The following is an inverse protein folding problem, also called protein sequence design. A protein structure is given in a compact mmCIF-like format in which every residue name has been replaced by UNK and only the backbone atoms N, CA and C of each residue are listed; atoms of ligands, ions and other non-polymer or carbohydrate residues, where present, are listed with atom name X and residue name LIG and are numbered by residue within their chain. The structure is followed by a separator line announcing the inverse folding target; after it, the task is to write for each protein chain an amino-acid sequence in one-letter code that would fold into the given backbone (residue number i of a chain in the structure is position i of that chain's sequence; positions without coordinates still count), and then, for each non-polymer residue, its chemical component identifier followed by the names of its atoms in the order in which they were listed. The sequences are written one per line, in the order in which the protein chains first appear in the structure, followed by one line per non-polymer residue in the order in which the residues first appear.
data_IF_341905799552
#
_entry.id   IF_341905799552
#
_cell.length_a   1.000
_cell.length_b   1.000
_cell.length_c   1.000
_cell.angle_alpha   90.00
_cell.angle_beta   90.00
_cell.angle_gamma   90.00
#
_symmetry.space_group_name_H-M   'P 1'
#
loop_
_entity.id
_entity.type
_entity.pdbx_description
1 polymer ?
#
# COMPACT_ATOMS: atom_id res chain seq x y z
N UNK A 1 -9.45 3.35 5.14
CA UNK A 1 -9.24 2.99 3.68
C UNK A 1 -8.26 1.90 3.75
N UNK A 2 -8.36 1.61 2.02
CA UNK A 2 -8.21 0.30 2.03
C UNK A 2 -7.44 0.47 0.42
N UNK A 3 -6.24 0.60 0.21
CA UNK A 3 -4.96 0.73 -0.73
C UNK A 3 -4.78 -1.01 -2.00
N UNK A 4 -5.44 -0.75 -2.69
CA UNK A 4 -5.04 -1.89 -3.67
C UNK A 4 -3.83 -1.68 -4.36
N UNK A 5 -2.60 -2.20 -3.56
CA UNK A 5 -1.56 -1.72 -4.71
C UNK A 5 -1.18 -2.83 -5.56
N UNK A 6 -1.47 -2.63 -7.15
CA UNK A 6 -1.04 -2.87 -8.67
C UNK A 6 0.73 -2.75 -8.49
N UNK A 7 1.42 -2.05 -8.39
CA UNK A 7 2.55 -2.02 -8.31
C UNK A 7 3.18 -2.19 -9.41
N UNK A 8 4.08 -3.16 -9.86
CA UNK A 8 4.17 -3.59 -11.23
C UNK A 8 3.58 -4.96 -11.77
N UNK A 9 2.31 -5.20 -11.02
CA UNK A 9 1.83 -6.68 -11.40
C UNK A 9 1.18 -6.41 -13.08
N UNK A 10 1.07 -5.02 -13.33
CA UNK A 10 0.29 -5.06 -14.84
C UNK A 10 1.91 -5.48 -15.81
N UNK A 11 2.83 -5.92 -15.47
CA UNK A 11 3.42 -6.50 -16.39
C UNK A 11 4.18 -5.93 -17.93
N UNK A 12 3.88 -4.27 -17.35
CA UNK A 12 4.41 -3.64 -18.70
C UNK A 12 3.14 -3.32 -19.77
N UNK A 13 1.95 -3.67 -19.14
CA UNK A 13 0.64 -3.47 -19.78
C UNK A 13 -0.36 -2.54 -19.29
N UNK A 14 -0.56 -1.54 -19.79
CA UNK A 14 -1.94 -0.78 -19.56
C UNK A 14 -3.08 -1.80 -19.51
N UNK A 15 -3.24 -2.71 -20.54
CA UNK A 15 -4.91 -3.34 -20.19
C UNK A 15 -4.39 -4.60 -19.27
N UNK A 16 -3.94 -4.34 -18.41
CA UNK A 16 -3.83 -5.57 -17.57
C UNK A 16 -3.79 -4.31 -16.35
N UNK A 17 -3.19 -3.75 -16.50
CA UNK A 17 -3.28 -2.23 -15.14
C UNK A 17 -4.30 -1.73 -15.09
N UNK A 18 -5.91 -1.69 -16.00
CA UNK A 18 -7.27 -1.26 -16.19
C UNK A 18 -7.80 -2.02 -15.55
N UNK A 19 -7.93 -3.61 -16.20
CA UNK A 19 -8.40 -4.35 -15.39
C UNK A 19 -8.36 -4.54 -14.04
N UNK A 20 -7.23 -4.82 -13.60
CA UNK A 20 -6.74 -4.81 -12.08
C UNK A 20 -7.68 -3.29 -11.65
N UNK A 21 -7.40 -2.37 -11.83
CA UNK A 21 -8.67 -1.22 -11.20
C UNK A 21 -9.59 -1.38 -11.03
N UNK A 22 -10.07 -2.06 -12.23
CA UNK A 22 -11.98 -2.67 -12.52
C UNK A 22 -11.63 -3.27 -11.34
N UNK A 23 -11.12 -4.01 -11.62
CA UNK A 23 -11.48 -5.24 -10.23
C UNK A 23 -11.09 -4.90 -8.65
N UNK A 24 -10.30 -3.79 -8.64
CA UNK A 24 -9.85 -3.30 -7.12
C UNK A 24 -11.56 -2.60 -6.88
N UNK A 25 -11.92 -1.64 -8.09
CA UNK A 25 -13.13 -0.70 -7.80
C UNK A 25 -14.00 -1.56 -7.34
N UNK A 26 -14.47 -2.68 -8.42
CA UNK A 26 -15.49 -3.44 -7.79
C UNK A 26 -15.14 -4.34 -6.40
N UNK A 27 -14.31 -4.78 -6.23
CA UNK A 27 -14.17 -5.06 -4.72
C UNK A 27 -14.24 -4.75 -3.46
N UNK A 28 -13.62 -2.95 -3.96
CA UNK A 28 -14.46 -1.79 -2.87
C UNK A 28 -13.29 -1.44 -2.30
N UNK A 29 -12.13 -1.46 -3.28
CA UNK A 29 -11.27 -0.76 -2.40
C UNK A 29 -11.45 0.94 -3.14
N UNK A 30 -10.31 1.84 -1.59
CA UNK A 30 -10.99 3.28 -1.85
C UNK A 30 -9.86 3.50 -2.75
N UNK A 31 -8.79 3.36 -2.91
CA UNK A 31 -7.25 3.91 -4.05
C UNK A 31 -6.40 2.45 -4.35
N UNK A 32 -6.48 2.87 -5.69
CA UNK A 32 -5.51 1.70 -6.51
C UNK A 32 -3.69 2.51 -6.49
N UNK A 33 -2.83 1.59 -6.29
CA UNK A 33 -1.06 2.26 -6.26
C UNK A 33 -0.74 1.55 -7.19
N UNK A 34 0.30 2.59 -7.93
CA UNK A 34 1.60 1.47 -9.10
C UNK A 34 2.66 2.12 -8.05
N UNK A 35 3.96 2.18 -8.94
CA UNK A 35 5.26 2.25 -8.71
C UNK A 35 5.28 3.70 -9.50
N UNK A 36 6.04 4.43 -9.42
CA UNK A 36 6.52 5.27 -10.32
C UNK A 36 8.21 5.23 -10.19
N UNK A 37 9.32 5.30 -10.90
CA UNK A 37 10.61 5.44 -10.79
C UNK A 37 10.91 5.78 -11.85
N UNK A 38 12.50 6.67 -11.75
CA UNK A 38 13.71 6.33 -13.64
C UNK A 38 14.34 5.67 -12.98
N UNK A 39 14.50 4.16 -14.29
CA UNK A 39 15.19 3.03 -13.74
C UNK A 39 16.58 3.43 -14.22
N UNK A 40 17.49 4.49 -14.93
CA UNK A 40 18.40 4.92 -14.51
C UNK A 40 19.03 5.26 -13.00
N UNK A 41 18.38 5.94 -12.20
CA UNK A 41 18.34 6.01 -11.00
C UNK A 41 18.32 5.23 -10.03
N UNK A 42 17.22 4.52 -9.89
CA UNK A 42 16.64 3.68 -9.22
C UNK A 42 17.52 2.01 -8.98
N UNK A 43 18.25 1.58 -10.57
CA UNK A 43 18.68 0.48 -10.14
C UNK A 43 20.49 0.78 -9.98
N UNK A 44 20.40 0.28 -8.81
CA UNK A 44 22.39 0.03 -8.40
C UNK A 44 23.43 -0.07 -9.84
N UNK A 45 24.29 0.29 -9.62
CA UNK A 45 24.98 0.85 -11.24
C UNK A 45 25.64 -1.13 -11.34
N UNK A 46 26.04 -1.85 -10.19
CA UNK A 46 26.65 -3.35 -10.22
C UNK A 46 25.20 -4.32 -10.80
N UNK A 47 23.86 -4.04 -10.42
CA UNK A 47 23.10 -4.79 -10.77
C UNK A 47 22.11 -4.06 -12.14
N UNK A 48 22.61 -2.78 -13.02
CA UNK A 48 21.94 -2.60 -14.27
C UNK A 48 22.33 -3.59 -15.17
N UNK A 49 22.98 -4.78 -15.12
CA UNK A 49 23.55 -5.75 -16.25
C UNK A 49 23.42 -7.11 -15.65
N UNK A 50 22.91 -7.56 -14.92
CA UNK A 50 22.10 -9.06 -14.14
C UNK A 50 21.70 -9.15 -15.15
N UNK A 51 21.37 -10.33 -15.76
CA UNK A 51 20.83 -10.93 -16.71
C UNK A 51 19.50 -11.27 -16.23
N UNK A 52 17.98 -10.90 -16.42
CA UNK A 52 16.96 -11.48 -15.75
C UNK A 52 15.83 -12.18 -17.03
N UNK A 53 15.29 -13.18 -16.43
CA UNK A 53 14.51 -13.66 -17.31
C UNK A 53 12.96 -12.95 -16.63
N UNK A 54 12.06 -12.85 -17.43
CA UNK A 54 10.83 -11.90 -17.54
C UNK A 54 9.58 -12.67 -18.59
N UNK A 55 8.82 -11.43 -18.28
CA UNK A 55 7.70 -11.68 -19.15
C UNK A 55 7.83 -10.94 -20.51
N UNK A 56 9.37 -10.27 -20.45
CA UNK A 56 9.94 -9.83 -21.58
C UNK A 56 11.14 -10.54 -22.27
N UNK A 57 10.99 -11.83 -21.93
CA UNK A 57 12.04 -12.99 -22.01
C UNK A 57 13.41 -12.36 -21.22
N UNK A 58 14.53 -12.86 -21.74
CA UNK A 58 15.76 -12.56 -21.61
C UNK A 58 16.16 -11.07 -21.67
N UNK A 59 16.31 -10.33 -20.74
CA UNK A 59 16.84 -8.91 -20.39
C UNK A 59 17.86 -8.52 -19.44
N UNK A 60 18.43 -7.37 -19.69
CA UNK A 60 18.96 -6.95 -18.48
C UNK A 60 18.25 -6.49 -17.69
N UNK A 61 18.90 -6.40 -16.13
CA UNK A 61 17.38 -5.85 -15.32
C UNK A 61 16.93 -4.44 -15.41
N UNK A 62 17.80 -3.62 -15.58
CA UNK A 62 17.72 -2.20 -16.00
C UNK A 62 16.97 -2.29 -17.26
N UNK A 63 16.72 -3.10 -18.72
CA UNK A 63 16.03 -3.28 -19.16
C UNK A 63 14.36 -3.31 -19.04
N UNK A 64 14.55 -4.67 -18.11
CA UNK A 64 13.49 -4.88 -17.63
C UNK A 64 12.54 -3.99 -16.98
N UNK A 65 13.79 -3.41 -15.98
CA UNK A 65 12.90 -1.93 -15.33
C UNK A 65 12.15 -0.71 -16.06
N UNK A 66 12.89 -0.87 -17.32
CA UNK A 66 12.35 0.40 -18.40
C UNK A 66 11.19 -0.50 -18.83
N UNK A 67 11.20 -1.77 -19.49
CA UNK A 67 10.09 -2.28 -20.02
C UNK A 67 8.66 -2.43 -18.96
N UNK A 68 8.86 -2.41 -17.60
CA UNK A 68 7.87 -2.12 -16.46
C UNK A 68 7.31 -0.75 -16.33
N UNK A 69 8.16 0.27 -16.50
CA UNK A 69 8.02 1.65 -16.51
C UNK A 69 6.61 2.10 -16.94
N UNK A 70 5.56 2.59 -16.93
CA UNK A 70 4.47 3.39 -17.57
C UNK A 70 5.15 5.10 -17.51
N UNK A 71 4.91 5.55 -18.86
CA UNK A 71 5.18 6.79 -19.16
C UNK A 71 3.79 7.94 -19.21
N UNK A 72 4.28 9.23 -19.81
CA UNK A 72 3.01 9.82 -19.20
C UNK A 72 1.71 9.18 -20.05
N UNK A 73 1.80 9.10 -21.42
CA UNK A 73 0.44 8.18 -22.07
C UNK A 73 -0.28 7.81 -21.01
N UNK A 74 0.42 6.11 -20.73
CA UNK A 74 -0.30 5.35 -19.92
C UNK A 74 -0.72 6.19 -18.56
N UNK A 75 -0.21 6.69 -17.61
CA UNK A 75 -0.83 7.70 -16.87
C UNK A 75 -1.74 8.38 -17.13
N UNK A 76 -1.86 9.07 -17.93
CA UNK A 76 -2.98 9.83 -18.24
C UNK A 76 -4.38 9.06 -19.00
N UNK A 77 -4.08 7.99 -19.52
CA UNK A 77 -5.33 6.86 -19.38
C UNK A 77 -5.70 6.49 -17.98
N UNK A 78 -4.93 5.52 -17.51
CA UNK A 78 -5.30 5.67 -15.96
C UNK A 78 -6.16 6.84 -15.16
N UNK A 79 -5.66 8.10 -15.39
CA UNK A 79 -6.10 9.17 -14.48
C UNK A 79 -7.41 9.45 -14.74
N UNK A 80 -7.63 9.03 -15.82
CA UNK A 80 -8.78 9.16 -17.23
C UNK A 80 -10.06 8.43 -16.61
N UNK A 81 -9.30 6.67 -16.42
CA UNK A 81 -9.99 5.54 -16.45
C UNK A 81 -10.75 5.29 -14.76
N UNK A 82 -9.88 5.72 -13.80
CA UNK A 82 -9.83 6.22 -12.73
C UNK A 82 -11.19 6.97 -12.35
N UNK A 83 -10.83 8.21 -13.03
CA UNK A 83 -12.07 9.19 -13.05
C UNK A 83 -13.54 8.63 -12.96
N UNK A 84 -13.35 7.84 -14.36
CA UNK A 84 -14.65 7.48 -15.39
C UNK A 84 -15.36 6.44 -14.46
N UNK A 85 -14.52 5.68 -13.71
CA UNK A 85 -14.76 4.54 -12.29
C UNK A 85 -15.47 5.01 -11.26
N UNK A 86 -14.83 6.03 -10.84
CA UNK A 86 -15.24 6.46 -9.34
C UNK A 86 -13.96 6.14 -8.34
N UNK A 87 -13.12 5.38 -8.60
CA UNK A 87 -11.21 5.04 -7.84
C UNK A 87 -10.70 6.41 -7.76
N UNK A 88 -10.23 6.44 -6.73
CA UNK A 88 -8.91 7.03 -6.16
C UNK A 88 -7.70 6.60 -7.04
N UNK A 89 -6.35 7.15 -7.34
CA UNK A 89 -5.56 6.19 -7.60
C UNK A 89 -4.02 7.59 -7.23
N UNK A 90 -2.67 6.63 -6.86
CA UNK A 90 -1.64 7.21 -7.23
C UNK A 90 -0.59 6.46 -7.15
N UNK A 91 0.38 7.05 -7.06
CA UNK A 91 1.75 6.14 -6.89
C UNK A 91 2.54 6.47 -5.86
N UNK A 92 3.69 5.38 -5.99
CA UNK A 92 4.66 5.12 -5.02
C UNK A 92 5.76 6.10 -5.70
N UNK A 93 6.45 6.96 -5.21
CA UNK A 93 7.75 7.68 -5.57
C UNK A 93 8.93 7.43 -5.14
N UNK A 94 10.27 7.07 -6.28
CA UNK A 94 11.05 6.11 -5.55
C UNK A 94 12.50 7.60 -5.98
N UNK A 95 12.05 8.33 -6.64
CA UNK A 95 13.16 9.11 -6.98
C UNK A 95 12.60 10.55 -7.13
N UNK A 96 13.61 12.02 -6.91
CA UNK A 96 12.71 13.50 -7.46
C UNK A 96 12.10 13.89 -9.07
N UNK A 97 12.39 12.83 -9.91
CA UNK A 97 11.69 13.31 -11.27
C UNK A 97 10.57 12.34 -10.96
N UNK A 98 10.44 11.38 -10.16
CA UNK A 98 9.13 10.52 -10.04
C UNK A 98 8.01 11.45 -9.38
N UNK A 99 8.39 11.93 -8.12
CA UNK A 99 7.63 13.16 -7.82
C UNK A 99 7.24 14.08 -8.17
N UNK A 100 8.26 14.76 -9.27
CA UNK A 100 7.66 15.96 -10.05
C UNK A 100 6.77 15.59 -11.00
N UNK A 101 6.91 14.05 -11.38
CA UNK A 101 5.82 13.64 -12.41
C UNK A 101 4.87 13.43 -11.80
N UNK A 102 4.79 13.11 -10.58
CA UNK A 102 3.23 12.29 -10.23
C UNK A 102 2.63 13.41 -9.44
N UNK A 103 3.31 14.54 -9.54
CA UNK A 103 2.88 16.15 -8.80
C UNK A 103 1.84 16.45 -9.85
N UNK A 104 2.03 16.08 -11.41
CA UNK A 104 1.30 16.73 -12.43
C UNK A 104 -0.38 16.22 -12.49
N UNK A 105 -0.67 15.46 -11.44
CA UNK A 105 -1.89 14.76 -11.52
C UNK A 105 -2.62 15.25 -9.84
N UNK A 106 -3.74 15.03 -9.68
CA UNK A 106 -4.04 15.32 -8.52
C UNK A 106 -4.74 14.23 -7.46
N UNK A 107 -4.03 13.43 -7.34
CA UNK A 107 -3.63 12.16 -6.52
C UNK A 107 -3.83 12.65 -4.84
N UNK A 108 -4.93 11.88 -4.28
CA UNK A 108 -4.96 12.16 -2.66
C UNK A 108 -3.63 11.97 -1.65
N UNK A 109 -2.71 11.43 -1.96
CA UNK A 109 -1.22 11.70 -1.51
C UNK A 109 -0.24 11.06 -1.89
N UNK A 110 1.33 10.99 -1.66
CA UNK A 110 2.34 10.24 -2.17
C UNK A 110 2.87 9.53 -1.21
N UNK A 111 2.94 8.24 -1.75
CA UNK A 111 3.58 7.48 -1.11
C UNK A 111 5.05 7.23 -1.26
N UNK A 112 5.66 7.20 0.26
CA UNK A 112 7.19 6.89 0.20
C UNK A 112 7.06 5.53 0.57
N UNK A 113 8.35 4.61 -0.32
CA UNK A 113 8.15 3.06 -0.06
C UNK A 113 9.41 2.93 0.94
N UNK A 114 9.19 1.82 2.26
CA UNK A 114 10.34 1.76 2.85
C UNK A 114 11.95 1.72 2.65
N UNK A 115 12.04 1.39 1.28
CA UNK A 115 13.38 1.11 0.91
C UNK A 115 14.21 2.91 0.62
N UNK A 116 13.21 4.03 0.70
CA UNK A 116 13.79 5.21 0.55
C UNK A 116 13.82 6.06 1.67
N UNK A 117 13.09 5.45 2.55
CA UNK A 117 12.77 6.61 4.19
C UNK A 117 14.26 6.62 4.84
N UNK A 118 15.08 6.28 4.20
CA UNK A 118 16.91 7.07 4.42
C UNK A 118 17.26 7.76 3.28
N UNK A 119 16.67 7.94 2.43
CA UNK A 119 17.09 9.23 0.93
C UNK A 119 16.50 10.46 1.66
N UNK A 120 17.43 11.06 2.46
CA UNK A 120 17.15 12.34 2.51
C UNK A 120 16.94 13.33 1.78
N UNK A 121 17.36 13.46 0.19
CA UNK A 121 17.03 14.49 -0.60
C UNK A 121 15.55 14.19 -1.28
N UNK A 122 15.09 13.00 -1.31
CA UNK A 122 13.98 12.58 -1.78
C UNK A 122 12.77 13.13 -0.49
N UNK A 123 13.25 12.82 0.50
CA UNK A 123 12.31 13.17 2.21
C UNK A 123 12.43 14.58 2.27
N UNK A 124 12.99 15.56 2.03
CA UNK A 124 13.67 17.00 1.85
C UNK A 124 12.17 17.47 0.72
N UNK A 125 12.46 16.93 -0.54
CA UNK A 125 11.63 17.39 -1.79
C UNK A 125 10.40 17.26 -1.64
N UNK A 126 9.71 15.85 -0.67
CA UNK A 126 8.46 15.28 -0.25
C UNK A 126 7.75 16.42 0.60
N UNK A 127 8.74 16.89 1.64
CA UNK A 127 8.41 17.64 2.64
C UNK A 127 8.00 18.76 1.86
N UNK A 128 8.27 19.23 1.03
CA UNK A 128 8.65 21.16 0.35
C UNK A 128 6.96 20.78 -0.28
N UNK A 129 6.38 19.78 -0.15
CA UNK A 129 4.97 19.62 -1.45
C UNK A 129 3.37 19.81 0.28
N UNK A 130 4.27 19.49 1.14
CA UNK A 130 2.77 19.90 2.29
C UNK A 130 1.76 18.94 2.20
N UNK A 131 1.52 18.23 1.56
CA UNK A 131 0.84 17.16 0.89
C UNK A 131 0.48 16.16 2.27
N UNK A 132 -0.69 15.57 1.88
CA UNK A 132 -0.83 13.89 3.06
C UNK A 132 0.35 13.08 2.51
N UNK A 133 1.09 12.57 2.90
CA UNK A 133 1.48 11.03 2.55
C UNK A 133 2.05 10.30 3.88
N UNK A 134 1.89 8.78 2.65
CA UNK A 134 1.85 7.57 3.19
C UNK A 134 3.70 6.79 3.33
N UNK A 135 3.96 6.40 4.75
CA UNK A 135 5.49 5.83 4.45
C UNK A 135 4.71 4.64 5.15
N UNK A 136 6.41 4.01 4.59
CA UNK A 136 6.19 2.59 5.21
C UNK A 136 7.39 2.86 6.10
N UNK A 137 8.10 1.48 7.19
CA UNK A 137 8.56 1.44 7.70
C UNK A 137 9.71 -0.14 7.58
N UNK A 138 9.19 -0.63 6.69
CA UNK A 138 9.92 -1.63 6.35
C UNK A 138 11.75 -1.81 6.80
N UNK A 139 12.29 -2.86 7.10
CA UNK A 139 13.43 -2.85 7.28
C UNK A 139 14.45 -0.97 8.11
N UNK A 140 13.61 -0.69 8.77
CA UNK A 140 14.14 0.53 8.87
C UNK A 140 14.33 0.41 10.55
N UNK A 141 15.06 0.55 11.22
CA UNK A 141 15.60 1.14 12.79
C UNK A 141 14.66 2.58 13.18
N UNK A 142 13.74 2.37 14.50
CA UNK A 142 13.38 3.18 15.04
C UNK A 142 14.37 4.91 15.10
N UNK A 143 15.32 4.35 14.98
CA UNK A 143 16.22 6.06 14.79
C UNK A 143 16.07 6.71 13.47
N UNK A 144 15.82 5.11 12.12
CA UNK A 144 15.93 6.29 11.05
C UNK A 144 14.58 6.41 10.88
N UNK A 145 13.43 5.90 11.48
CA UNK A 145 12.34 6.19 11.11
C UNK A 145 11.82 7.86 11.91
N UNK A 146 12.69 7.79 13.03
CA UNK A 146 12.57 9.33 14.15
C UNK A 146 13.07 10.23 12.99
N UNK A 147 13.99 10.13 12.44
CA UNK A 147 14.56 11.25 11.29
C UNK A 147 14.42 11.61 10.19
N UNK A 148 13.48 10.53 9.90
CA UNK A 148 12.64 10.60 8.44
C UNK A 148 11.12 11.20 8.49
N UNK A 149 10.70 10.85 10.04
CA UNK A 149 9.57 11.68 10.40
C UNK A 149 9.87 13.66 10.68
N UNK A 150 11.00 13.42 11.52
CA UNK A 150 11.43 14.97 11.84
C UNK A 150 11.63 15.58 10.26
N UNK A 151 12.35 15.22 9.38
CA UNK A 151 12.26 15.43 7.78
C UNK A 151 11.30 16.15 7.32
N UNK A 152 10.14 15.63 7.50
CA UNK A 152 8.89 15.32 6.57
C UNK A 152 8.03 16.18 7.71
N UNK A 153 7.80 16.86 8.35
CA UNK A 153 7.71 17.52 9.78
C UNK A 153 6.09 18.48 9.21
N UNK A 154 6.26 18.94 8.19
CA UNK A 154 5.45 19.78 7.47
C UNK A 154 3.90 19.10 6.76
N UNK A 155 4.29 17.54 6.72
CA UNK A 155 3.79 16.75 5.88
C UNK A 155 2.52 16.26 7.15
N UNK A 156 1.19 15.76 6.84
CA UNK A 156 0.58 14.95 7.43
C UNK A 156 0.67 13.51 6.80
N UNK A 157 1.29 12.64 7.91
CA UNK A 157 1.43 11.34 7.66
C UNK A 157 0.71 10.49 8.46
N UNK A 158 0.98 9.62 7.19
CA UNK A 158 0.54 8.08 7.96
C UNK A 158 1.14 7.24 7.72
N UNK A 159 1.67 6.32 8.41
CA UNK A 159 3.05 5.55 9.17
C UNK A 159 2.02 4.08 8.85
N UNK A 160 2.39 3.05 7.46
CA UNK A 160 2.36 1.73 7.43
C UNK A 160 3.38 0.91 8.29
N UNK A 161 2.80 0.23 8.87
CA UNK A 161 4.06 -0.96 9.54
C UNK A 161 3.97 -2.39 8.33
N UNK A 162 5.11 -2.83 7.89
CA UNK A 162 5.05 -3.36 6.71
C UNK A 162 6.72 -4.34 7.06
N UNK A 163 6.79 -5.76 6.41
CA UNK A 163 7.84 -6.69 6.36
C UNK A 163 8.08 -6.18 4.74
N UNK A 164 9.69 -6.29 4.34
CA UNK A 164 10.20 -6.04 3.08
C UNK A 164 10.47 -7.16 2.50
N UNK A 165 9.68 -8.58 3.08
CA UNK A 165 10.25 -9.48 2.48
C UNK A 165 8.74 -10.02 1.79
N UNK A 166 9.45 -10.61 0.47
CA UNK A 166 7.84 -10.74 -0.72
C UNK A 166 7.90 -12.37 -1.13
N UNK A 167 7.21 -13.28 -0.17
CA UNK A 167 6.48 -13.38 0.66
C UNK A 167 6.81 -12.92 1.83
N UNK A 168 6.40 -12.54 2.48
CA UNK A 168 7.08 -11.95 4.80
C UNK A 168 6.19 -13.63 5.08
N UNK A 169 6.98 -13.86 5.95
CA UNK A 169 6.27 -14.97 6.64
C UNK A 169 6.00 -14.40 8.55
N UNK A 170 4.79 -15.17 8.24
CA UNK A 170 3.87 -15.09 9.14
C UNK A 170 4.85 -14.58 11.13
N UNK A 171 5.42 -15.14 11.24
CA UNK A 171 6.19 -15.17 12.41
C UNK A 171 7.10 -14.03 12.53
N UNK A 172 7.23 -13.31 11.26
CA UNK A 172 8.37 -11.93 11.08
C UNK A 172 7.70 -10.75 11.12
N UNK A 173 6.16 -11.27 11.03
CA UNK A 173 5.44 -9.55 11.03
C UNK A 173 5.58 -8.82 12.09
N UNK A 174 5.45 -9.08 13.56
CA UNK A 174 5.35 -8.66 14.66
C UNK A 174 4.49 -7.73 15.16
N UNK A 175 2.96 -7.56 14.51
CA UNK A 175 2.14 -6.98 14.55
C UNK A 175 2.00 -6.39 15.99
N UNK A 176 2.14 -7.03 17.24
CA UNK A 176 2.15 -6.15 18.59
C UNK A 176 3.18 -5.02 18.42
N UNK A 177 4.12 -4.66 17.50
CA UNK A 177 4.23 -3.55 16.90
C UNK A 177 3.87 -2.36 16.30
N UNK A 178 2.53 -2.83 16.39
CA UNK A 178 1.60 -1.49 15.96
C UNK A 178 1.17 -0.80 17.25
N UNK A 179 0.84 -1.49 18.29
CA UNK A 179 0.39 -0.85 19.55
C UNK A 179 1.88 0.25 20.27
N UNK A 180 2.29 -0.41 20.38
CA UNK A 180 3.74 0.19 20.58
C UNK A 180 3.83 1.79 19.99
N UNK A 181 3.99 1.55 18.37
CA UNK A 181 4.01 2.56 17.45
C UNK A 181 2.77 3.79 17.52
N UNK A 182 0.68 3.25 17.94
CA UNK A 182 0.28 4.57 18.30
C UNK A 182 0.76 4.79 19.87
N UNK A 183 1.39 4.16 20.45
CA UNK A 183 1.58 4.95 21.94
C UNK A 183 3.21 6.14 22.27
N UNK A 184 3.80 5.83 21.28
CA UNK A 184 4.88 6.29 20.62
C UNK A 184 4.54 7.68 20.05
N UNK A 185 3.65 8.15 18.70
CA UNK A 185 3.43 8.66 18.57
C UNK A 185 1.55 8.97 18.22
N UNK A 186 0.92 9.24 19.37
CA UNK A 186 -0.17 9.13 19.23
C UNK A 186 -1.18 10.40 18.60
N UNK A 187 -0.55 11.10 17.71
CA UNK A 187 -0.86 11.90 16.37
C UNK A 187 -0.64 10.99 15.33
N UNK A 188 0.02 10.29 14.79
CA UNK A 188 0.27 9.32 13.91
C UNK A 188 -1.02 8.80 13.25
N UNK A 189 -1.20 8.59 12.09
CA UNK A 189 -2.24 7.30 11.70
C UNK A 189 -1.26 6.13 11.41
N UNK A 190 -1.88 5.45 12.27
CA UNK A 190 -1.06 3.70 12.21
C UNK A 190 -1.79 2.61 10.85
N UNK A 191 -1.12 2.44 9.93
CA UNK A 191 -1.80 1.64 9.07
C UNK A 191 -1.08 0.29 8.90
N UNK A 192 -1.39 -0.59 8.01
CA UNK A 192 -0.32 -1.79 7.72
C UNK A 192 -0.41 -2.22 6.15
N UNK A 193 0.73 -2.29 5.76
CA UNK A 193 1.08 -2.81 4.68
C UNK A 193 1.51 -4.34 3.98
N UNK A 194 0.59 -5.19 3.68
CA UNK A 194 0.78 -6.65 4.14
C UNK A 194 1.75 -7.28 2.65
N UNK A 195 2.65 -8.19 2.99
CA UNK A 195 3.22 -9.04 1.85
C UNK A 195 3.14 -10.52 1.94
N UNK A 196 2.22 -10.68 3.08
CA UNK A 196 1.98 -12.51 3.56
C UNK A 196 1.47 -12.71 2.64
N UNK A 197 0.84 -13.98 2.42
CA UNK A 197 -0.02 -14.46 1.13
C UNK A 197 -1.22 -14.69 1.77
N UNK A 198 -1.42 -15.16 3.38
CA UNK A 198 -2.68 -14.74 3.83
C UNK A 198 -3.15 -13.53 3.53
N UNK A 199 -4.52 -13.76 4.13
CA UNK A 199 -5.59 -12.53 4.20
C UNK A 199 -5.39 -12.56 5.97
N UNK A 200 -5.00 -13.70 7.05
CA UNK A 200 -5.04 -13.38 8.22
C UNK A 200 -4.24 -12.34 8.96
N UNK A 201 -3.26 -11.98 8.62
CA UNK A 201 -2.60 -11.24 9.34
C UNK A 201 -3.16 -9.94 9.08
N UNK A 202 -3.50 -9.32 7.58
CA UNK A 202 -4.35 -8.37 7.61
C UNK A 202 -5.76 -7.88 8.39
N UNK A 203 -6.12 -9.09 8.91
CA UNK A 203 -7.00 -9.04 9.54
C UNK A 203 -6.74 -8.93 11.23
N UNK A 204 -5.80 -9.48 11.46
CA UNK A 204 -5.21 -9.42 12.95
C UNK A 204 -4.82 -7.45 12.87
N UNK A 205 -3.81 -7.41 12.01
CA UNK A 205 -3.32 -5.59 11.74
C UNK A 205 -4.90 -4.41 11.93
N UNK A 206 -5.73 -5.08 11.12
CA UNK A 206 -6.94 -3.89 11.49
C UNK A 206 -7.93 -4.12 12.62
N UNK A 207 -7.70 -5.76 13.37
CA UNK A 207 -7.98 -5.62 14.92
C UNK A 207 -7.14 -4.93 15.48
N UNK A 208 -5.88 -4.42 15.42
CA UNK A 208 -5.38 -3.71 16.37
C UNK A 208 -5.35 -2.27 16.31
N UNK A 209 -6.20 -2.41 15.49
CA UNK A 209 -6.83 -0.80 14.93
C UNK A 209 -5.98 0.55 14.09
N UNK A 210 -5.71 -0.50 13.11
CA UNK A 210 -4.70 -0.29 11.88
C UNK A 210 -6.01 0.50 10.80
N UNK A 211 -5.77 1.72 10.60
CA UNK A 211 -7.27 2.37 9.80
C UNK A 211 -6.63 2.81 8.25
N UNK A 212 -5.55 2.40 7.59
CA UNK A 212 -5.13 2.48 6.69
C UNK A 212 -4.49 0.78 6.64
N UNK A 213 -5.15 0.23 4.98
CA UNK A 213 -4.25 -1.61 4.84
C UNK A 213 -4.20 -1.28 3.34
N UNK A 214 -2.64 -1.39 2.98
CA UNK A 214 -2.77 -1.77 2.00
C UNK A 214 -1.99 -3.23 1.47
N UNK A 215 -2.30 -3.81 0.36
CA UNK A 215 -2.27 -5.25 -0.04
C UNK A 215 -2.09 -4.84 -1.38
N UNK A 216 -0.68 -5.63 -1.92
CA UNK A 216 -0.28 -5.69 -3.60
C UNK A 216 -1.82 -6.89 -3.90
N UNK A 217 -2.48 -6.69 -5.43
CA UNK A 217 -3.22 -7.29 -6.24
C UNK A 217 -2.85 -7.83 -7.55
N UNK A 218 -3.23 -8.79 -7.84
CA UNK A 218 -2.91 -9.72 -9.32
C UNK A 218 -3.78 -10.31 -9.50
N UNK A 219 -3.69 -10.63 -10.79
CA UNK A 219 -5.17 -11.44 -11.34
C UNK A 219 -4.76 -12.81 -11.54
N UNK A 220 -3.65 -13.01 -11.82
CA UNK A 220 -2.88 -14.64 -11.53
C UNK A 220 -1.47 -14.62 -10.21
N UNK A 221 -1.70 -15.38 -9.39
CA UNK A 221 -0.21 -15.12 -8.53
C UNK A 221 0.77 -16.21 -8.79
N UNK A 222 0.21 -16.77 -9.86
CA UNK A 222 1.55 -17.47 -10.82
C UNK A 222 1.96 -17.44 -12.12
N UNK A 223 2.10 -15.92 -12.00
CA UNK A 223 2.73 -14.78 -13.17
C UNK A 223 3.93 -14.65 -13.00
N UNK A 224 5.19 -14.72 -13.81
CA UNK A 224 5.82 -14.36 -13.92
C UNK A 224 6.51 -12.86 -12.91
N UNK A 225 6.64 -12.37 -12.03
CA UNK A 225 6.86 -11.21 -11.34
C UNK A 225 7.29 -11.32 -9.34
N UNK A 226 8.15 -10.49 -9.64
CA UNK A 226 8.36 -10.78 -7.94
C UNK A 226 7.55 -10.48 -6.85
N UNK A 227 6.39 -9.42 -7.70
CA UNK A 227 5.22 -9.28 -5.94
C UNK A 227 4.04 -10.39 -6.43
N UNK A 228 3.93 -11.34 -7.34
CA UNK A 228 2.82 -11.83 -7.32
C UNK A 228 2.26 -12.92 -6.54
N UNK A 229 3.00 -13.89 -5.87
CA UNK A 229 3.19 -14.20 -4.88
C UNK A 229 2.55 -14.19 -3.66
N UNK A 230 3.22 -12.39 -3.42
CA UNK A 230 2.61 -12.09 -2.11
C UNK A 230 1.27 -11.20 -2.44
N UNK A 231 0.99 -10.98 -3.30
CA UNK A 231 -0.29 -10.50 -3.78
C UNK A 231 -1.64 -11.17 -3.16
N UNK A 232 -2.77 -10.35 -3.03
CA UNK A 232 -3.98 -11.32 -3.28
C UNK A 232 -4.71 -11.32 -4.71
N UNK A 233 -4.81 -12.59 -5.01
CA UNK A 233 -5.97 -12.89 -6.12
C UNK A 233 -7.41 -11.74 -5.50
N UNK A 234 -8.54 -11.72 -6.72
CA UNK A 234 -9.20 -11.01 -6.54
C UNK A 234 -10.41 -11.32 -6.12
N UNK A 235 -10.53 -12.88 -5.69
CA UNK A 235 -11.68 -13.18 -4.78
C UNK A 235 -11.20 -13.06 -3.65
N UNK A 236 -9.81 -13.07 -3.19
CA UNK A 236 -8.91 -13.21 -1.71
C UNK A 236 -9.25 -11.41 -1.11
N UNK A 237 -8.89 -10.20 -2.57
CA UNK A 237 -9.04 -9.11 -1.97
C UNK A 237 -10.42 -8.78 -2.17
N UNK A 238 -11.89 -9.43 -2.46
CA UNK A 238 -13.22 -9.47 -1.69
C UNK A 238 -13.31 -9.87 -0.66
N UNK A 239 -13.02 -10.56 -0.12
CA UNK A 239 -13.63 -11.37 0.58
C UNK A 239 -13.02 -10.61 2.22
N UNK A 240 -11.30 -10.33 1.64
CA UNK A 240 -10.80 -9.01 2.98
C UNK A 240 -11.34 -8.09 3.09
N UNK A 241 -11.99 -7.25 1.88
CA UNK A 241 -12.46 -5.87 1.80
C UNK A 241 -13.91 -6.23 2.92
N UNK A 242 -14.44 -7.34 2.65
CA UNK A 242 -16.05 -7.57 3.09
C UNK A 242 -15.51 -8.00 5.07
N UNK A 243 -14.62 -8.73 4.69
CA UNK A 243 -14.11 -8.54 6.60
C UNK A 243 -13.67 -7.79 7.56
N UNK A 244 -13.15 -7.25 6.64
CA UNK A 244 -12.61 -5.68 7.22
C UNK A 244 -13.44 -4.44 7.48
N UNK A 245 -14.78 -4.71 6.59
CA UNK A 245 -15.69 -3.90 7.04
C UNK A 245 -16.36 -4.49 8.23
N UNK A 246 -16.88 -5.57 8.25
CA UNK A 246 -17.40 -6.10 9.27
C UNK A 246 -16.68 -6.03 10.61
N UNK A 247 -15.43 -5.98 10.68
CA UNK A 247 -14.40 -5.57 11.44
C UNK A 247 -15.02 -4.50 12.36
N UNK A 248 -15.11 -3.36 11.46
CA UNK A 248 -15.70 -2.43 12.10
C UNK A 248 -16.91 -1.95 12.63
N UNK A 249 -18.17 -2.70 11.91
CA UNK A 249 -19.31 -2.98 12.46
C UNK A 249 -19.13 -3.65 14.17
N UNK A 250 -18.32 -4.60 14.20
CA UNK A 250 -18.22 -5.13 15.42
C UNK A 250 -17.76 -4.45 16.33
N UNK A 251 -16.26 -3.95 16.01
CA UNK A 251 -16.00 -3.23 17.22
C UNK A 251 -16.89 -2.35 17.47
N UNK A 252 -17.56 -1.48 16.97
CA UNK A 252 -18.48 -1.00 17.58
C UNK A 252 -18.18 0.44 18.28
N UNK A 253 -18.86 1.19 19.17
CA UNK A 253 -18.40 2.54 19.87
C UNK A 253 -17.77 1.84 21.40
N UNK A 254 -16.78 2.94 22.13
CA UNK A 254 -16.40 2.63 23.05
C UNK A 254 -17.36 3.02 24.27
N UNK A 255 -18.29 2.27 24.38
CA UNK A 255 -19.39 2.40 25.35
C UNK A 255 -20.22 1.04 25.57
N UNK A 256 -20.74 0.91 26.57
CA UNK A 256 -21.65 -0.77 26.87
C UNK A 256 -22.99 0.28 26.13
N UNK A 257 -23.46 -0.46 25.16
CA UNK A 257 -24.73 0.13 24.45
C UNK A 257 -25.38 -1.31 24.69
N UNK A 258 -26.61 -1.24 25.69
CA UNK A 258 -27.65 -2.17 25.43
C UNK A 258 -28.87 -2.14 24.45
N UNK A 259 -28.89 -3.02 23.42
CA UNK A 259 -29.69 -3.03 22.37
C UNK A 259 -31.53 -3.42 23.20
N UNK A 260 -32.69 -3.14 22.05
CA UNK A 260 -33.57 -3.48 22.63
C UNK A 260 -34.05 -4.78 22.58
N UNK A 261 -33.35 -5.06 21.45
CA UNK A 261 -33.88 -7.11 21.81
C UNK A 261 -32.96 -7.83 23.15
N UNK A 262 -32.20 -7.25 23.62
CA UNK A 262 -31.25 -7.40 24.78
C UNK A 262 -31.98 -6.80 26.25
N UNK A 263 -32.64 -5.64 26.04
CA UNK A 263 -33.18 -5.17 27.06
C UNK A 263 -34.85 -6.14 27.58
N UNK A 264 -35.53 -6.81 26.10
CA UNK A 264 -36.54 -7.41 26.39
C UNK A 264 -36.18 -8.86 27.11
N UNK A 265 -35.06 -9.30 26.16
CA UNK A 265 -34.46 -10.74 26.89
C UNK A 265 -34.42 -10.40 28.99
N UNK A 266 -33.99 -9.42 29.05
CA UNK A 266 -33.37 -8.71 30.48
C UNK A 266 -34.83 -9.37 30.89
N UNK A 267 -35.81 -8.51 30.57
CA UNK A 267 -37.04 -8.38 31.43
C UNK A 267 -37.89 -9.57 31.60
N UNK A 268 -37.46 -10.92 30.30
CA UNK A 268 -37.70 -12.48 31.11
C UNK A 268 -36.84 -12.87 31.68
N UNK A 269 -35.67 -12.85 32.11
CA UNK A 269 -34.81 -13.41 32.68
C UNK A 269 -34.49 -12.75 34.14
N UNK A 270 -35.00 -11.72 34.18
CA UNK A 270 -34.32 -10.59 35.87
C UNK A 270 -35.85 -10.73 36.40
N UNK A 271 -36.22 -12.03 37.68
CA UNK A 271 -37.05 -11.33 37.97
C UNK A 271 -36.82 -11.15 39.88
#
# INVERSE_FOLDING_TARGET
MFIAEIGINHNGSLETALELIKQAAAAGADVVKFQKRTPEICVPDDQKNIIKESVFGTTTYLEYKKLMEFGKEEYDEIDKYCKEIGIQWTASVWDIPSLEFLMQYEVPFIKIPSALMTNIELLKAVNKTRKNIIISNGALTESELDRALWILEDCKITLLICNSCYPSKEEDLNLNYIQHLKSKWPYLKIGYSGHEIDILPTIVAKSLGCDVIERHITLDKNQIGSDHKASLNIEELKELINILKRIDMIKGKDEKIISEEELKIMKKLRY
#
